data_IF_445473509218
#
_entry.id   IF_445473509218
#
_cell.length_a   1.000
_cell.length_b   1.000
_cell.length_c   1.000
_cell.angle_alpha   90.00
_cell.angle_beta   90.00
_cell.angle_gamma   90.00
#
_symmetry.space_group_name_H-M   'P 1'
#
loop_
_entity.id
_entity.type
_entity.pdbx_description
1 polymer ?
#
# COMPACT_ATOMS: atom_id res chain seq x y z
N UNK A 1 4.96 -1.33 -26.82
CA UNK A 1 4.37 0.33 -26.43
C UNK A 1 3.42 1.03 -27.13
N UNK A 2 3.19 0.94 -27.93
CA UNK A 2 1.66 1.89 -28.76
C UNK A 2 0.44 1.28 -27.86
N UNK A 3 0.58 -0.03 -27.86
CA UNK A 3 -0.86 -1.10 -27.09
C UNK A 3 -1.53 -0.05 -25.54
N UNK A 4 -0.48 0.29 -25.08
CA UNK A 4 -1.12 0.50 -23.55
C UNK A 4 -1.20 1.74 -23.14
N UNK A 5 -0.96 3.17 -24.34
CA UNK A 5 -1.37 3.94 -24.44
C UNK A 5 -2.60 4.25 -25.01
N UNK A 6 -3.07 3.43 -26.16
CA UNK A 6 -3.87 3.15 -26.64
C UNK A 6 -5.15 2.86 -26.06
N UNK A 7 -5.26 1.89 -24.55
CA UNK A 7 -6.25 1.60 -23.93
C UNK A 7 -6.27 2.80 -22.90
N UNK A 8 -5.34 3.11 -22.43
CA UNK A 8 -4.90 4.18 -21.49
C UNK A 8 -5.75 5.53 -21.84
N UNK A 9 -5.43 5.80 -22.99
CA UNK A 9 -6.52 6.70 -24.08
C UNK A 9 -7.70 6.46 -23.73
N UNK A 10 -8.49 5.49 -24.12
CA UNK A 10 -9.71 4.70 -23.96
C UNK A 10 -10.68 4.89 -22.88
N UNK A 11 -9.81 4.53 -21.40
CA UNK A 11 -10.46 4.65 -20.10
C UNK A 11 -10.26 6.21 -19.32
N UNK A 12 -9.26 6.70 -20.16
CA UNK A 12 -9.31 8.11 -20.31
C UNK A 12 -10.51 8.92 -20.34
N UNK A 13 -10.81 8.64 -21.43
CA UNK A 13 -12.48 8.94 -22.39
C UNK A 13 -13.18 8.51 -21.86
N UNK A 14 -13.38 7.28 -21.49
CA UNK A 14 -14.82 6.67 -20.53
C UNK A 14 -14.77 7.34 -19.23
N UNK A 15 -13.66 8.15 -18.42
CA UNK A 15 -13.63 8.80 -17.09
C UNK A 15 -13.92 9.71 -17.28
N UNK A 16 -13.64 10.18 -18.48
CA UNK A 16 -14.02 11.69 -18.59
C UNK A 16 -15.75 11.89 -18.76
N UNK A 17 -16.11 10.82 -19.46
CA UNK A 17 -17.75 11.05 -19.48
C UNK A 17 -18.12 11.17 -18.54
N UNK A 18 -17.73 10.21 -17.23
CA UNK A 18 -18.15 10.07 -15.58
C UNK A 18 -17.66 11.38 -15.43
N UNK A 19 -16.99 11.72 -15.63
CA UNK A 19 -16.82 13.26 -14.74
C UNK A 19 -17.62 13.74 -13.17
N UNK A 20 -18.86 13.66 -13.60
CA UNK A 20 -19.71 13.49 -11.77
C UNK A 20 -19.50 12.11 -11.07
N UNK A 21 -18.96 11.83 -11.48
CA UNK A 21 -18.91 10.54 -10.68
C UNK A 21 -16.93 10.19 -10.11
N UNK A 22 -16.31 11.35 -10.59
CA UNK A 22 -15.03 11.11 -10.44
C UNK A 22 -14.80 10.80 -8.90
N UNK A 23 -15.39 11.71 -7.52
CA UNK A 23 -14.73 11.68 -6.07
C UNK A 23 -15.12 10.28 -5.75
N UNK A 24 -16.50 9.95 -6.15
CA UNK A 24 -16.46 8.77 -5.57
C UNK A 24 -15.39 7.19 -6.16
N UNK A 25 -15.26 7.37 -7.42
CA UNK A 25 -14.34 6.80 -8.13
C UNK A 25 -12.77 6.81 -7.55
N UNK A 26 -12.24 8.24 -7.13
CA UNK A 26 -11.08 8.42 -6.08
C UNK A 26 -11.03 7.64 -4.81
N UNK A 27 -12.57 7.80 -4.09
CA UNK A 27 -12.44 7.17 -2.91
C UNK A 27 -12.57 6.11 -2.92
N UNK A 28 -12.84 5.01 -3.72
CA UNK A 28 -12.95 3.55 -3.67
C UNK A 28 -11.71 3.01 -4.69
N UNK A 29 -10.96 3.79 -5.30
CA UNK A 29 -9.32 3.80 -5.76
C UNK A 29 -8.44 3.87 -4.71
N UNK A 30 -8.72 5.30 -3.89
CA UNK A 30 -7.70 5.22 -2.58
C UNK A 30 -8.16 3.89 -1.63
N UNK A 31 -9.29 3.82 -1.22
CA UNK A 31 -9.60 2.51 -0.14
C UNK A 31 -9.26 1.21 -0.01
N UNK A 32 -9.45 0.89 -1.40
CA UNK A 32 -9.05 -0.78 -2.11
C UNK A 32 -7.27 -0.40 -2.29
N UNK A 33 -6.64 -2.04 -1.44
CA UNK A 33 -5.39 -2.12 -1.79
C UNK A 33 -4.90 -2.25 -3.07
N UNK A 34 -5.52 -2.32 -3.99
CA UNK A 34 -4.86 -2.61 -5.54
C UNK A 34 -3.88 -1.77 -6.31
N UNK A 35 -4.24 -0.60 -6.31
CA UNK A 35 -3.75 0.54 -7.03
C UNK A 35 -2.75 0.72 -5.87
N UNK A 36 -1.40 1.32 -6.25
CA UNK A 36 -0.50 2.05 -5.09
C UNK A 36 -0.67 3.74 -5.00
N UNK A 37 -0.76 4.26 -4.45
CA UNK A 37 -1.47 5.51 -4.20
C UNK A 37 -0.41 6.91 -5.33
N UNK A 38 0.56 6.39 -5.71
CA UNK A 38 1.44 7.08 -7.07
C UNK A 38 0.67 7.06 -8.05
N UNK A 39 -0.19 5.78 -8.39
CA UNK A 39 -0.69 5.94 -9.94
C UNK A 39 -2.09 6.84 -9.99
N UNK A 40 -2.40 6.87 -8.73
CA UNK A 40 -3.70 8.19 -8.52
C UNK A 40 -2.73 9.72 -8.58
N UNK A 41 -1.38 9.89 -8.18
CA UNK A 41 -1.00 11.13 -8.04
C UNK A 41 -0.12 11.45 -9.63
N UNK A 42 0.61 10.10 -10.00
CA UNK A 42 0.54 10.18 -11.57
C UNK A 42 -0.31 10.61 -12.49
N UNK A 43 -1.41 9.79 -12.30
CA UNK A 43 -2.62 9.82 -13.56
C UNK A 43 -3.71 11.20 -13.43
N UNK A 44 -3.82 12.21 -12.21
CA UNK A 44 -4.46 13.13 -11.57
C UNK A 44 -3.83 14.29 -12.84
N UNK A 45 -2.70 14.81 -13.24
CA UNK A 45 -2.59 15.61 -14.58
C UNK A 45 -2.76 15.06 -15.69
N UNK A 46 -2.73 13.65 -15.99
CA UNK A 46 -2.54 13.07 -17.87
C UNK A 46 -3.84 13.13 -17.45
N UNK A 47 -5.61 13.05 -16.25
CA UNK A 47 -6.74 12.90 -16.46
C UNK A 47 -7.42 14.03 -16.50
N UNK A 48 -6.85 15.40 -16.24
CA UNK A 48 -7.62 16.35 -16.29
C UNK A 48 -8.93 16.62 -15.14
N UNK A 49 -8.32 16.22 -14.01
CA UNK A 49 -9.48 15.83 -12.92
C UNK A 49 -9.56 17.20 -12.09
N UNK A 50 -10.88 17.89 -11.48
CA UNK A 50 -11.13 18.83 -11.23
C UNK A 50 -10.04 18.70 -9.51
N UNK A 51 -9.41 19.45 -9.12
CA UNK A 51 -8.67 19.72 -8.03
C UNK A 51 -9.34 19.57 -6.56
N UNK A 52 -10.89 19.75 -6.67
CA UNK A 52 -11.69 19.77 -5.66
C UNK A 52 -11.87 18.13 -5.37
N UNK A 53 -12.30 17.26 -6.42
CA UNK A 53 -12.36 16.14 -6.45
C UNK A 53 -11.46 15.50 -6.05
N UNK A 54 -10.03 15.52 -6.51
CA UNK A 54 -8.94 15.05 -5.83
C UNK A 54 -8.83 15.08 -4.36
N UNK A 55 -8.49 16.45 -4.09
CA UNK A 55 -8.68 16.90 -2.59
C UNK A 55 -9.63 15.96 -1.29
N UNK A 56 -10.73 16.04 -2.06
CA UNK A 56 -11.96 15.43 -0.98
C UNK A 56 -12.12 14.47 -1.08
N UNK A 57 -11.79 13.86 -2.15
CA UNK A 57 -11.58 12.03 -2.49
C UNK A 57 -10.39 11.17 -1.43
N UNK A 58 -9.09 12.51 -2.03
CA UNK A 58 -8.12 12.02 -1.14
C UNK A 58 -8.27 11.58 0.21
N UNK A 59 -9.04 12.91 0.69
CA UNK A 59 -8.83 12.91 2.42
C UNK A 59 -9.58 12.43 3.12
N UNK A 60 -10.97 11.94 2.09
CA UNK A 60 -11.74 11.08 2.20
C UNK A 60 -11.32 9.40 2.18
N UNK A 61 -10.60 8.80 1.58
CA UNK A 61 -10.18 7.74 1.07
C UNK A 61 -8.72 7.53 1.84
N UNK A 62 -8.09 8.39 2.65
CA UNK A 62 -6.72 8.10 3.44
C UNK A 62 -7.24 8.18 4.67
N UNK A 63 -8.55 8.95 5.00
CA UNK A 63 -8.60 9.06 6.66
C UNK A 63 -9.20 7.75 6.84
N UNK A 64 -9.79 6.77 6.29
CA UNK A 64 -9.76 5.15 6.92
C UNK A 64 -8.69 4.63 7.17
N UNK A 65 -7.80 4.41 5.77
CA UNK A 65 -6.44 3.69 5.90
C UNK A 65 -5.93 4.01 7.07
N UNK A 66 -5.65 5.39 7.54
CA UNK A 66 -4.70 6.12 8.63
C UNK A 66 -5.53 5.88 10.10
N UNK A 67 -6.70 5.51 10.06
CA UNK A 67 -7.33 5.31 11.11
C UNK A 67 -7.14 3.56 11.90
N UNK A 68 -6.89 2.91 10.86
CA UNK A 68 -6.64 1.56 10.82
C UNK A 68 -4.88 1.65 11.13
N UNK A 69 -4.12 2.67 10.77
CA UNK A 69 -2.60 2.62 10.96
C UNK A 69 -2.49 3.26 12.87
N UNK A 70 -3.33 4.07 12.83
CA UNK A 70 -3.01 4.52 13.80
C UNK A 70 -3.60 3.47 15.12
N UNK A 71 -4.71 3.09 14.98
CA UNK A 71 -5.48 2.05 15.89
C UNK A 71 -4.50 0.95 16.04
N UNK A 72 -3.26 0.50 14.65
CA UNK A 72 -2.76 -0.75 15.25
C UNK A 72 -1.43 -0.07 15.88
N UNK A 73 -1.44 1.38 15.37
CA UNK A 73 0.31 1.51 15.98
C UNK A 73 -0.13 1.54 17.87
N UNK A 74 -1.01 1.95 18.20
CA UNK A 74 -1.51 2.53 19.32
C UNK A 74 -1.79 1.41 20.27
N UNK A 75 -2.25 0.27 19.16
CA UNK A 75 -2.08 -1.32 19.92
C UNK A 75 -0.51 -1.59 20.32
N UNK A 76 0.14 -1.50 19.21
CA UNK A 76 1.74 -1.78 19.49
C UNK A 76 2.21 -1.42 20.44
N UNK A 77 1.72 0.11 20.70
CA UNK A 77 2.10 1.01 21.65
C UNK A 77 1.84 0.39 23.10
N UNK A 78 0.74 -0.20 23.05
CA UNK A 78 -0.02 -0.52 24.18
C UNK A 78 1.49 -2.10 24.85
N UNK A 79 0.78 -2.82 23.28
CA UNK A 79 2.02 -3.42 24.15
C UNK A 79 3.43 -3.64 24.22
N UNK A 80 4.09 -2.73 23.47
CA UNK A 80 5.41 -1.91 23.99
C UNK A 80 5.11 -1.08 25.54
N UNK A 81 4.13 -0.71 25.64
CA UNK A 81 4.40 0.52 27.02
C UNK A 81 4.10 -0.33 28.27
N UNK A 82 2.85 -1.34 28.05
CA UNK A 82 2.50 -2.18 29.25
C UNK A 82 3.41 -3.22 30.13
N UNK A 83 4.98 -2.64 29.93
CA UNK A 83 5.60 -3.76 30.45
C UNK A 83 6.74 -2.96 29.71
N UNK A 84 7.38 -2.51 31.01
CA UNK A 84 9.00 -2.26 31.07
C UNK A 84 9.89 -3.87 31.56
N UNK A 85 9.70 -4.14 29.55
CA UNK A 85 10.76 -5.39 29.77
C UNK A 85 10.16 -6.50 28.60
N UNK A 86 8.96 -6.89 28.30
CA UNK A 86 8.49 -7.98 27.99
C UNK A 86 8.66 -8.51 26.61
N UNK A 87 8.34 -7.07 25.76
CA UNK A 87 9.48 -7.36 24.38
C UNK A 87 11.04 -7.94 24.35
N UNK A 88 11.52 -7.82 25.80
CA UNK A 88 12.94 -8.50 25.55
C UNK A 88 12.49 -9.24 26.47
N UNK A 89 11.73 -10.16 27.01
CA UNK A 89 11.22 -11.55 27.25
C UNK A 89 12.24 -12.51 26.93
N UNK A 90 12.98 -13.46 26.99
CA UNK A 90 14.13 -14.20 26.34
C UNK A 90 13.22 -15.38 25.10
N UNK A 91 11.96 -15.47 25.44
CA UNK A 91 11.08 -15.94 25.27
C UNK A 91 10.60 -15.17 23.46
N UNK A 92 10.33 -14.14 23.54
CA UNK A 92 10.49 -12.84 22.12
C UNK A 92 11.18 -12.45 21.69
N UNK A 93 12.48 -12.45 22.47
CA UNK A 93 14.21 -11.95 21.68
C UNK A 93 13.78 -13.89 20.68
N UNK A 94 14.05 -15.14 20.86
CA UNK A 94 13.71 -16.39 20.20
C UNK A 94 12.64 -16.17 19.27
N UNK A 95 11.66 -15.84 19.58
CA UNK A 95 10.70 -15.78 18.34
C UNK A 95 11.58 -14.95 17.55
N UNK A 96 11.37 -13.46 17.81
CA UNK A 96 12.69 -12.72 16.81
C UNK A 96 13.21 -13.18 16.09
N UNK A 97 14.64 -13.75 16.51
CA UNK A 97 15.47 -14.61 16.20
C UNK A 97 14.51 -16.03 14.69
N UNK A 98 13.57 -16.62 15.36
CA UNK A 98 13.21 -17.62 14.68
C UNK A 98 12.26 -16.84 13.31
N UNK A 99 11.56 -15.78 13.34
CA UNK A 99 11.26 -14.98 12.18
C UNK A 99 12.24 -14.24 11.50
N UNK A 100 13.61 -13.96 11.99
CA UNK A 100 14.80 -14.07 11.25
C UNK A 100 15.25 -14.92 10.27
N UNK A 101 15.38 -15.74 11.29
CA UNK A 101 15.48 -17.47 9.91
C UNK A 101 14.88 -17.39 8.79
N UNK A 102 13.49 -17.61 9.18
CA UNK A 102 12.44 -17.87 8.84
C UNK A 102 12.30 -17.02 7.80
N UNK A 103 13.15 -15.76 7.30
CA UNK A 103 12.78 -14.46 6.60
C UNK A 103 14.26 -15.22 5.86
N UNK A 104 14.96 -15.44 5.95
CA UNK A 104 16.35 -15.69 5.46
C UNK A 104 16.73 -17.20 4.81
N UNK A 105 15.73 -18.18 4.91
CA UNK A 105 15.52 -19.62 3.95
C UNK A 105 15.29 -18.88 2.94
N UNK A 106 14.17 -17.82 1.93
CA UNK A 106 14.48 -17.46 0.66
C UNK A 106 15.74 -17.33 0.12
N UNK A 107 16.48 -16.55 0.71
CA UNK A 107 17.58 -16.04 0.13
C UNK A 107 18.52 -17.25 0.54
N UNK A 108 18.61 -18.20 1.06
CA UNK A 108 19.63 -19.57 1.01
C UNK A 108 19.05 -20.29 0.07
N UNK A 109 17.90 -20.39 -0.53
CA UNK A 109 17.47 -21.59 -1.54
C UNK A 109 17.89 -20.70 -2.48
N UNK A 110 17.77 -19.38 -3.15
CA UNK A 110 18.00 -18.92 -3.85
C UNK A 110 19.55 -18.68 -4.37
N UNK A 111 20.41 -18.86 -3.25
CA UNK A 111 22.05 -18.97 -3.16
C UNK A 111 22.18 -20.01 -4.05
N UNK A 112 21.71 -21.65 -2.75
CA UNK A 112 21.81 -22.75 -3.36
C UNK A 112 21.80 -22.81 -5.01
N UNK A 113 20.52 -22.59 -5.44
CA UNK A 113 19.65 -22.70 -6.65
C UNK A 113 21.01 -21.71 -8.36
N UNK A 114 21.23 -21.23 -7.66
CA UNK A 114 22.24 -20.21 -8.54
C UNK A 114 23.46 -20.41 -8.65
N UNK A 115 24.12 -21.07 -7.50
CA UNK A 115 25.57 -22.28 -7.83
C UNK A 115 25.44 -23.22 -8.28
N UNK A 116 24.50 -24.11 -8.20
CA UNK A 116 24.00 -25.58 -9.37
C UNK A 116 24.15 -25.12 -10.95
N UNK A 117 23.94 -23.52 -11.58
CA UNK A 117 23.66 -23.10 -12.34
C UNK A 117 24.72 -22.30 -13.12
N UNK A 118 26.07 -21.98 -12.48
CA UNK A 118 27.13 -21.59 -13.21
C UNK A 118 28.52 -22.52 -13.38
#
# INVERSE_FOLDING_TARGET
MRLIGDRIAKWNQQLIHHKQHMLNYIIVLRISPLPPNWLVNLGSPHLSVPFTSFFWGTFIGVAAPSFIHVQAGAALDRLSSSDQLELLTPINILCLIAVAVVALLPVFIRKRFNYDNA
#
